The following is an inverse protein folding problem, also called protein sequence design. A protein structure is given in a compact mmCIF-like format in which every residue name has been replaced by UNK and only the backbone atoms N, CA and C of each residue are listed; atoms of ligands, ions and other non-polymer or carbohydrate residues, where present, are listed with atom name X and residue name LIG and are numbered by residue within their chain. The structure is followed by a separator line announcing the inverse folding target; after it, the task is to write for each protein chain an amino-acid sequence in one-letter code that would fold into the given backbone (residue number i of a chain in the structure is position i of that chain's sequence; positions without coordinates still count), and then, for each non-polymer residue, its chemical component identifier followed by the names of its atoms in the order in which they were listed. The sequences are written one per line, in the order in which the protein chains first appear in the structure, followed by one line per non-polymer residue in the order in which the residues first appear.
data_IF_764971524311
#
_entry.id   IF_764971524311
#
_cell.length_a   1.000
_cell.length_b   1.000
_cell.length_c   1.000
_cell.angle_alpha   90.00
_cell.angle_beta   90.00
_cell.angle_gamma   90.00
#
_symmetry.space_group_name_H-M   'P 1'
#
loop_
_entity.id
_entity.type
_entity.pdbx_description
1 polymer ?
#
# COMPACT_ATOMS: atom_id res chain seq x y z
N UNK A 1 -25.43 15.73 -5.14
CA UNK A 1 -26.88 15.66 -3.96
C UNK A 1 -25.72 16.13 -3.10
N UNK A 2 -27.17 17.21 -2.76
CA UNK A 2 -27.49 18.00 -1.64
C UNK A 2 -26.61 17.63 -0.02
N UNK A 3 -25.48 17.13 -0.46
CA UNK A 3 -24.69 17.10 1.24
C UNK A 3 -24.07 18.47 1.57
N UNK A 4 -23.95 18.75 2.42
CA UNK A 4 -22.81 19.53 3.09
C UNK A 4 -21.34 19.13 3.85
N UNK A 5 -20.26 18.73 3.25
CA UNK A 5 -19.13 18.39 3.90
C UNK A 5 -18.38 19.29 4.84
N UNK A 6 -18.94 18.91 6.29
CA UNK A 6 -18.20 19.74 7.64
C UNK A 6 -16.94 19.67 7.48
N UNK A 7 -16.35 18.89 7.50
CA UNK A 7 -15.00 18.18 7.69
C UNK A 7 -14.62 17.24 7.05
N UNK A 8 -13.38 16.77 7.06
CA UNK A 8 -13.01 15.39 6.93
C UNK A 8 -11.75 14.93 8.47
N UNK A 9 -11.96 13.79 8.53
CA UNK A 9 -11.08 13.43 9.77
C UNK A 9 -10.06 12.19 9.46
N UNK A 10 -9.06 12.34 10.12
CA UNK A 10 -7.64 11.51 9.61
C UNK A 10 -6.83 10.82 10.42
N UNK A 11 -6.42 9.78 10.33
CA UNK A 11 -5.62 8.97 11.36
C UNK A 11 -4.98 8.13 10.69
N UNK A 12 -4.64 7.75 9.35
CA UNK A 12 -3.87 6.82 8.96
C UNK A 12 -2.80 7.61 8.11
N UNK A 13 -3.42 9.11 8.24
CA UNK A 13 -1.77 9.55 7.27
C UNK A 13 -1.16 11.03 8.36
N UNK A 14 0.28 10.47 8.57
CA UNK A 14 0.44 11.26 9.49
C UNK A 14 0.71 12.87 9.16
N UNK A 15 0.08 13.52 10.08
CA UNK A 15 0.50 15.28 10.04
C UNK A 15 -0.24 15.84 9.30
N UNK A 16 -1.40 15.27 8.82
CA UNK A 16 -2.42 16.13 7.92
C UNK A 16 -3.39 16.45 8.51
N UNK A 17 -3.95 16.20 9.94
CA UNK A 17 -4.86 16.94 10.72
C UNK A 17 -3.99 18.66 10.57
N UNK A 18 -5.32 19.41 10.80
CA UNK A 18 -5.11 20.52 10.69
C UNK A 18 -4.52 21.12 9.28
N UNK A 19 -4.54 20.63 8.56
CA UNK A 19 -4.58 20.69 7.40
C UNK A 19 -5.80 21.63 6.75
N UNK A 20 -6.06 22.25 5.20
CA UNK A 20 -7.39 22.05 4.76
C UNK A 20 -7.10 21.87 3.34
N UNK A 21 -8.34 20.80 3.02
CA UNK A 21 -8.26 20.25 1.61
C UNK A 21 -8.94 21.26 0.66
N UNK A 22 -7.81 21.55 -0.13
CA UNK A 22 -7.84 23.14 -1.11
C UNK A 22 -9.21 23.34 -1.81
N UNK A 23 -9.26 24.73 -1.61
CA UNK A 23 -10.78 25.15 -2.58
C UNK A 23 -11.03 24.62 -4.16
N UNK A 24 -9.36 24.27 -4.77
CA UNK A 24 -9.37 24.06 -5.60
C UNK A 24 -9.66 23.12 -6.13
N UNK A 25 -9.62 21.65 -5.45
CA UNK A 25 -10.13 20.27 -5.64
C UNK A 25 -11.72 20.36 -4.89
N UNK A 26 -11.82 21.00 -3.98
CA UNK A 26 -13.03 20.83 -2.94
C UNK A 26 -14.33 21.17 -3.97
N UNK A 27 -14.47 22.16 -5.27
CA UNK A 27 -15.15 22.36 -6.11
C UNK A 27 -16.08 24.26 -5.62
N UNK A 28 -16.77 24.39 -6.44
CA UNK A 28 -17.22 26.01 -5.85
C UNK A 28 -18.59 25.68 -4.26
N UNK A 29 -19.02 24.72 -4.31
CA UNK A 29 -19.70 24.95 -2.66
C UNK A 29 -18.81 25.01 -1.67
N UNK A 30 -16.97 24.61 -1.86
CA UNK A 30 -16.03 25.15 -0.99
C UNK A 30 -15.42 26.04 -0.86
N UNK A 31 -15.68 27.39 -1.33
CA UNK A 31 -14.54 28.47 -1.47
C UNK A 31 -13.36 28.59 -0.74
N UNK A 32 -13.79 28.30 0.49
CA UNK A 32 -12.72 28.77 1.63
C UNK A 32 -12.02 27.06 1.95
N UNK A 33 -12.01 25.91 0.99
CA UNK A 33 -11.80 24.39 1.05
C UNK A 33 -12.50 23.77 2.57
N UNK A 34 -11.85 22.54 2.85
CA UNK A 34 -12.99 21.54 4.09
C UNK A 34 -11.75 21.55 4.54
N UNK A 35 -12.32 21.82 6.26
CA UNK A 35 -10.82 21.32 7.32
C UNK A 35 -11.14 20.06 7.11
N UNK A 36 -9.11 19.36 7.59
CA UNK A 36 -9.20 18.09 7.91
C UNK A 36 -8.23 18.03 9.39
N UNK A 37 -9.21 17.51 10.51
CA UNK A 37 -9.46 17.27 11.58
C UNK A 37 -8.83 15.89 12.51
N UNK A 38 -8.50 16.15 13.34
CA UNK A 38 -8.14 14.51 13.97
C UNK A 38 -9.25 14.06 14.48
N UNK A 39 -8.99 12.49 14.44
CA UNK A 39 -10.32 11.53 14.73
C UNK A 39 -10.92 11.81 15.96
N UNK A 40 -10.28 12.21 17.20
CA UNK A 40 -10.45 12.52 17.89
C UNK A 40 -11.35 13.19 18.49
N UNK A 41 -11.46 14.28 17.88
CA UNK A 41 -12.86 15.29 17.80
C UNK A 41 -13.98 14.96 16.58
N UNK A 42 -14.25 13.63 15.72
CA UNK A 42 -15.22 13.04 15.27
C UNK A 42 -16.68 13.50 16.54
N UNK A 43 -16.64 13.32 17.50
CA UNK A 43 -18.05 13.77 18.40
C UNK A 43 -18.37 14.52 18.38
N UNK A 44 -17.24 16.00 19.02
CA UNK A 44 -17.47 17.43 19.09
C UNK A 44 -17.56 17.95 17.88
N UNK A 45 -17.24 16.97 17.15
CA UNK A 45 -17.47 17.64 15.21
C UNK A 45 -19.15 17.62 14.46
N UNK A 46 -19.48 15.89 15.44
CA UNK A 46 -21.22 15.77 15.32
C UNK A 46 -21.69 16.78 16.26
N UNK A 47 -21.55 17.25 17.40
CA UNK A 47 -22.32 17.45 18.43
C UNK A 47 -22.51 19.12 18.09
N UNK A 48 -21.32 19.46 17.62
CA UNK A 48 -21.13 21.40 17.22
C UNK A 48 -21.71 21.32 15.80
N UNK A 49 -21.59 20.83 15.11
CA UNK A 49 -22.55 21.12 13.96
C UNK A 49 -23.50 20.49 13.49
N UNK A 50 -23.70 19.88 13.96
CA UNK A 50 -25.12 18.90 13.89
C UNK A 50 -25.05 18.17 12.77
N UNK A 51 -23.94 17.07 12.44
CA UNK A 51 -23.87 16.18 11.22
C UNK A 51 -24.66 15.07 11.54
N UNK A 52 -25.39 15.19 10.39
CA UNK A 52 -26.63 13.70 10.46
C UNK A 52 -26.15 12.59 9.68
N UNK A 53 -24.56 12.68 9.03
CA UNK A 53 -24.10 11.17 8.96
C UNK A 53 -22.55 11.36 8.74
N UNK A 54 -22.00 10.29 9.10
CA UNK A 54 -20.57 10.32 9.01
C UNK A 54 -19.99 8.94 7.83
N UNK A 55 -19.49 9.27 6.75
CA UNK A 55 -19.05 8.59 6.06
C UNK A 55 -17.80 7.74 6.32
N UNK A 56 -17.83 6.37 6.70
CA UNK A 56 -16.52 5.99 6.62
C UNK A 56 -15.85 5.43 5.55
N UNK A 57 -13.89 5.94 5.34
CA UNK A 57 -13.48 6.20 4.70
C UNK A 57 -12.24 5.33 4.37
N UNK A 58 -11.85 4.65 5.68
CA UNK A 58 -10.64 4.15 5.95
C UNK A 58 -10.50 2.54 5.39
N UNK A 59 -9.31 2.01 5.11
CA UNK A 59 -9.05 0.58 4.67
C UNK A 59 -8.46 -0.12 5.10
N UNK A 60 -8.11 -1.27 5.10
CA UNK A 60 -7.43 -1.89 5.91
C UNK A 60 -7.52 -2.11 7.97
N UNK A 61 -8.78 -1.92 7.69
CA UNK A 61 -9.04 -2.12 9.17
C UNK A 61 -9.84 -2.97 9.65
N UNK A 62 -9.99 -3.55 10.88
CA UNK A 62 -10.16 -5.04 11.72
C UNK A 62 -12.19 -4.55 11.50
N UNK A 63 -12.37 -5.45 11.28
CA UNK A 63 -14.45 -5.47 11.06
C UNK A 63 -14.38 -4.81 12.83
N UNK A 64 -14.06 -4.84 14.28
CA UNK A 64 -14.21 -4.67 15.06
C UNK A 64 -14.10 -3.00 15.53
N UNK A 65 -12.80 -2.73 14.29
CA UNK A 65 -12.95 -1.26 14.81
C UNK A 65 -13.77 -0.37 13.83
N UNK A 66 -14.53 -0.83 13.16
CA UNK A 66 -15.54 -0.43 12.26
C UNK A 66 -16.78 -0.03 12.48
N UNK A 67 -17.50 -1.16 13.62
CA UNK A 67 -18.34 -1.53 14.24
C UNK A 67 -17.86 -0.63 15.69
N UNK A 68 -16.94 -0.38 16.11
CA UNK A 68 -16.64 0.50 17.00
C UNK A 68 -16.87 1.92 16.98
N UNK A 69 -16.09 2.13 15.44
CA UNK A 69 -16.34 3.71 15.19
C UNK A 69 -17.98 3.76 14.65
N UNK A 70 -19.05 2.89 14.20
CA UNK A 70 -20.17 3.45 14.03
C UNK A 70 -20.79 3.47 15.29
N UNK A 71 -20.56 2.90 16.12
CA UNK A 71 -21.18 2.20 17.50
C UNK A 71 -20.91 4.39 18.00
N UNK A 72 -19.87 4.22 18.09
CA UNK A 72 -19.53 5.86 18.36
C UNK A 72 -20.16 6.81 17.93
N UNK A 73 -20.50 7.28 16.62
CA UNK A 73 -21.33 7.71 15.71
C UNK A 73 -22.77 8.02 16.06
N UNK A 74 -23.17 6.88 15.78
CA UNK A 74 -24.61 6.53 16.89
C UNK A 74 -25.02 6.84 18.13
N UNK A 75 -24.06 6.76 18.64
CA UNK A 75 -24.44 7.43 20.22
C UNK A 75 -23.97 8.43 20.60
N UNK A 76 -22.99 9.25 19.36
CA UNK A 76 -23.20 10.92 18.92
C UNK A 76 -24.35 11.50 18.44
N UNK A 77 -24.94 11.05 17.97
CA UNK A 77 -26.47 11.12 17.25
C UNK A 77 -26.53 11.12 15.82
N UNK A 78 -25.56 10.78 14.88
CA UNK A 78 -25.21 10.58 13.79
C UNK A 78 -25.68 9.18 12.74
N UNK A 79 -26.02 9.16 11.90
CA UNK A 79 -25.93 8.06 10.87
C UNK A 79 -24.73 7.73 10.28
N UNK A 80 -24.09 6.14 10.74
CA UNK A 80 -22.94 5.85 10.28
C UNK A 80 -23.18 5.30 8.74
N UNK A 81 -22.14 5.46 7.96
CA UNK A 81 -22.45 5.17 6.38
C UNK A 81 -20.93 4.28 6.14
N UNK A 82 -21.02 2.61 5.37
CA UNK A 82 -20.35 2.39 4.74
C UNK A 82 -21.14 2.58 2.97
N UNK A 83 -20.16 3.18 2.50
CA UNK A 83 -20.38 2.97 0.94
C UNK A 83 -20.08 2.09 0.10
N UNK A 84 -21.19 1.35 -0.82
CA UNK A 84 -21.44 0.44 -1.64
C UNK A 84 -20.67 0.72 -3.13
N UNK A 85 -20.13 0.08 -3.60
CA UNK A 85 -19.22 0.23 -4.78
C UNK A 85 -19.80 0.96 -6.15
N UNK A 86 -20.36 0.65 -6.22
CA UNK A 86 -21.86 1.03 -7.37
C UNK A 86 -21.84 2.54 -7.36
N UNK A 87 -21.58 3.24 -5.98
CA UNK A 87 -21.94 4.88 -6.13
C UNK A 87 -19.93 5.47 -6.23
N UNK A 88 -19.53 4.70 -5.95
CA UNK A 88 -17.74 4.84 -5.71
C UNK A 88 -16.93 4.88 -7.12
N UNK A 89 -17.41 3.47 -7.75
CA UNK A 89 -16.81 3.73 -9.28
C UNK A 89 -17.02 4.31 -10.22
N UNK A 90 -16.12 4.53 -10.99
CA UNK A 90 -16.22 5.31 -12.47
C UNK A 90 -16.23 4.28 -13.54
N UNK A 91 -16.89 4.51 -14.69
CA UNK A 91 -16.87 3.55 -15.34
C UNK A 91 -15.30 3.62 -16.60
N UNK A 92 -15.04 3.33 -17.34
CA UNK A 92 -13.99 3.16 -17.95
C UNK A 92 -14.48 2.93 -19.32
N UNK A 93 -14.17 3.67 -20.56
CA UNK A 93 -13.94 3.53 -22.34
C UNK A 93 -13.32 2.45 -22.43
N UNK A 94 -12.62 1.69 -21.65
CA UNK A 94 -11.06 0.61 -21.72
C UNK A 94 -11.37 -0.29 -20.95
N UNK A 95 -10.91 -1.66 -21.58
CA UNK A 95 -10.88 -2.76 -20.22
C UNK A 95 -10.43 -2.19 -18.75
N UNK A 96 -10.92 -2.22 -17.88
CA UNK A 96 -10.17 -2.50 -16.31
C UNK A 96 -10.40 -4.04 -15.69
N UNK A 97 -8.79 -3.95 -15.57
CA UNK A 97 -8.54 -5.30 -14.55
C UNK A 97 -7.75 -4.83 -13.41
N UNK A 98 -8.57 -5.06 -12.26
CA UNK A 98 -7.93 -4.31 -10.90
C UNK A 98 -7.24 -5.75 -10.14
N UNK A 99 -6.84 -5.21 -9.54
CA UNK A 99 -5.85 -6.26 -8.52
C UNK A 99 -5.66 -5.16 -6.80
N UNK A 100 -7.03 -6.66 -6.09
CA UNK A 100 -6.90 -5.93 -4.81
C UNK A 100 -6.23 -6.85 -3.95
N UNK A 101 -6.22 -6.76 -2.50
CA UNK A 101 -5.92 -8.06 -1.84
C UNK A 101 -6.34 -7.75 -0.13
N UNK A 102 -6.60 -9.09 0.00
CA UNK A 102 -7.43 -9.15 1.42
C UNK A 102 -6.87 -8.48 2.74
N UNK A 103 -5.01 -8.06 2.60
CA UNK A 103 -4.36 -7.09 3.38
C UNK A 103 -3.79 -6.78 2.60
N UNK A 104 -2.91 -5.40 3.23
CA UNK A 104 -1.34 -5.29 2.70
C UNK A 104 -0.77 -6.15 3.38
N UNK A 105 0.73 -6.15 2.47
CA UNK A 105 1.59 -7.34 2.47
C UNK A 105 1.00 -8.63 1.85
N UNK A 106 -0.14 -8.66 1.17
CA UNK A 106 -0.04 -9.74 0.85
C UNK A 106 0.38 -10.50 -0.24
N UNK A 107 0.89 -9.07 -1.15
CA UNK A 107 1.80 -9.46 -2.39
C UNK A 107 0.87 -8.93 -3.62
N UNK A 108 0.01 -8.11 -3.26
CA UNK A 108 -0.75 -7.28 -4.38
C UNK A 108 0.10 -6.84 -5.15
N UNK A 109 0.76 -5.74 -4.93
CA UNK A 109 2.06 -5.06 -5.79
C UNK A 109 3.18 -6.07 -7.17
N UNK A 110 3.19 -7.31 -6.72
CA UNK A 110 3.94 -8.21 -7.22
C UNK A 110 3.17 -9.33 -8.55
N UNK A 111 1.67 -9.21 -7.78
CA UNK A 111 0.45 -9.55 -8.41
C UNK A 111 0.72 -8.87 -9.88
N UNK A 112 0.09 -7.26 -9.48
CA UNK A 112 -0.38 -6.63 -10.26
C UNK A 112 1.03 -6.22 -11.41
N UNK A 113 2.44 -6.30 -11.12
CA UNK A 113 3.50 -6.50 -11.90
C UNK A 113 3.33 -7.60 -12.98
N UNK A 114 3.03 -8.33 -12.08
CA UNK A 114 3.20 -9.61 -12.76
C UNK A 114 1.89 -9.71 -14.17
N UNK A 115 0.71 -9.36 -13.92
CA UNK A 115 -0.57 -9.61 -14.88
C UNK A 115 -0.03 -8.03 -15.73
N UNK A 116 0.57 -6.99 -15.25
CA UNK A 116 1.09 -5.89 -16.43
C UNK A 116 1.57 -6.54 -17.39
N UNK A 117 2.99 -7.58 -17.09
CA UNK A 117 3.95 -8.13 -18.04
C UNK A 117 3.00 -9.15 -18.64
N UNK A 118 2.17 -10.05 -18.02
CA UNK A 118 1.51 -11.17 -18.82
C UNK A 118 0.28 -9.96 -20.03
N UNK A 119 0.13 -8.94 -19.56
CA UNK A 119 -1.10 -7.83 -20.56
C UNK A 119 0.01 -7.42 -21.71
N UNK A 120 1.13 -6.93 -21.44
CA UNK A 120 2.05 -6.35 -22.40
C UNK A 120 2.67 -7.49 -23.43
N UNK A 121 2.91 -8.64 -22.96
CA UNK A 121 3.10 -9.83 -23.59
C UNK A 121 2.12 -10.23 -24.50
N UNK A 122 1.08 -10.29 -24.35
CA UNK A 122 -0.25 -10.07 -25.37
C UNK A 122 -0.55 -9.00 -26.00
N UNK A 123 0.62 -8.26 -26.30
CA UNK A 123 0.90 -6.84 -26.92
C UNK A 123 0.29 -5.54 -26.63
N UNK A 124 -0.63 -5.83 -25.62
CA UNK A 124 -1.35 -4.47 -24.78
C UNK A 124 -0.63 -3.54 -24.24
N UNK A 125 -0.65 -2.04 -24.62
CA UNK A 125 -0.34 -1.04 -23.73
C UNK A 125 -1.29 -0.71 -22.33
N UNK A 126 -0.28 -0.68 -21.43
CA UNK A 126 -0.80 -0.89 -20.39
C UNK A 126 -0.75 0.45 -19.18
N UNK A 127 -1.50 1.12 -18.33
CA UNK A 127 -1.35 1.95 -17.66
C UNK A 127 -1.84 1.99 -16.28
N UNK A 128 -1.18 1.12 -15.36
CA UNK A 128 -1.30 1.23 -14.12
C UNK A 128 -1.67 2.56 -13.26
N UNK A 129 -3.13 2.37 -12.60
CA UNK A 129 -3.84 3.62 -11.86
C UNK A 129 -3.26 2.96 -10.09
N UNK A 130 -2.69 4.07 -9.56
CA UNK A 130 -2.57 4.26 -8.13
C UNK A 130 -3.77 5.87 -7.36
N UNK A 131 -3.97 5.23 -5.90
CA UNK A 131 -4.19 6.48 -5.58
C UNK A 131 -2.32 7.54 -4.70
N UNK A 132 -2.48 8.59 -4.50
CA UNK A 132 -1.47 9.16 -4.49
C UNK A 132 -1.32 8.79 -3.04
N UNK A 133 0.12 9.05 -2.87
CA UNK A 133 0.28 9.55 -0.51
C UNK A 133 0.31 11.18 -0.64
N UNK A 134 -0.74 11.52 0.34
CA UNK A 134 -1.08 13.06 0.01
C UNK A 134 -0.36 13.59 0.92
N UNK A 135 1.21 13.51 1.01
CA UNK A 135 2.10 14.15 1.80
C UNK A 135 2.09 15.58 1.37
N UNK A 136 2.20 15.71 0.02
CA UNK A 136 3.07 17.03 -0.68
C UNK A 136 1.32 18.13 -0.94
N UNK A 137 1.83 18.86 -1.74
CA UNK A 137 0.49 19.68 -2.59
C UNK A 137 -0.63 19.02 -3.44
N UNK A 138 -1.71 18.77 -2.60
CA UNK A 138 -2.56 17.75 -3.22
C UNK A 138 -2.84 18.38 -4.61
N UNK A 139 -3.02 19.98 -5.38
CA UNK A 139 -3.43 20.46 -6.00
C UNK A 139 -2.87 20.09 -7.22
N UNK A 140 -0.99 20.06 -6.79
CA UNK A 140 -0.37 19.47 -7.55
C UNK A 140 -0.29 17.72 -7.87
N UNK A 141 -0.88 17.29 -7.21
CA UNK A 141 -1.02 15.95 -7.86
C UNK A 141 -2.71 15.74 -7.58
N UNK A 142 -3.34 16.63 -8.35
CA UNK A 142 -4.53 16.39 -9.03
C UNK A 142 -4.26 15.13 -10.18
N UNK A 143 -3.54 15.38 -10.71
CA UNK A 143 -3.09 13.97 -11.48
C UNK A 143 -1.30 14.23 -12.23
N UNK A 144 -0.73 13.00 -12.10
CA UNK A 144 0.30 12.94 -11.82
C UNK A 144 0.81 11.82 -13.00
N UNK A 145 1.41 11.65 -14.15
CA UNK A 145 1.54 10.88 -14.72
C UNK A 145 3.73 10.36 -14.99
N UNK A 146 3.99 9.20 -15.03
CA UNK A 146 5.30 8.79 -14.96
C UNK A 146 5.41 7.67 -15.81
N UNK A 147 6.30 8.40 -16.88
CA UNK A 147 6.76 7.21 -17.72
C UNK A 147 7.87 6.54 -17.35
N UNK A 148 9.24 7.70 -16.89
CA UNK A 148 10.54 7.21 -17.03
C UNK A 148 10.61 8.21 -15.52
N UNK A 149 12.20 7.71 -14.78
CA UNK A 149 12.40 8.14 -13.53
C UNK A 149 12.70 9.78 -12.57
N UNK A 150 12.78 10.77 -14.55
CA UNK A 150 12.69 11.74 -14.39
C UNK A 150 11.41 12.66 -13.95
N UNK A 151 10.30 11.91 -14.28
CA UNK A 151 8.93 12.00 -14.00
C UNK A 151 8.62 12.25 -12.21
N UNK A 152 9.62 10.97 -11.90
CA UNK A 152 9.69 10.73 -10.23
C UNK A 152 10.23 11.69 -9.56
N UNK A 153 11.00 12.74 -10.20
CA UNK A 153 12.29 13.65 -9.36
C UNK A 153 11.23 14.75 -9.79
N UNK A 154 10.53 14.89 -10.88
CA UNK A 154 10.00 16.24 -11.46
C UNK A 154 8.75 16.38 -10.24
N UNK A 155 7.96 15.22 -9.66
CA UNK A 155 6.99 15.23 -8.89
C UNK A 155 7.55 15.26 -7.55
N UNK A 156 8.57 15.12 -7.28
CA UNK A 156 8.79 15.23 -5.61
C UNK A 156 8.41 13.97 -4.90
N UNK A 157 8.16 12.45 -5.84
CA UNK A 157 8.21 11.52 -5.51
C UNK A 157 9.03 10.67 -3.94
N UNK A 158 8.31 10.83 -2.69
CA UNK A 158 8.53 10.18 -1.83
C UNK A 158 9.02 8.22 -2.07
N UNK A 159 10.24 7.90 -0.88
CA UNK A 159 10.42 6.86 -1.19
C UNK A 159 9.56 5.22 -1.12
N UNK A 160 8.12 5.99 -0.78
CA UNK A 160 7.25 5.03 -0.87
C UNK A 160 6.40 5.18 -1.65
N UNK A 161 6.50 6.23 -2.37
CA UNK A 161 6.03 6.56 -4.07
C UNK A 161 6.81 5.69 -4.44
N UNK A 162 8.17 6.10 -5.17
CA UNK A 162 9.20 5.05 -5.57
C UNK A 162 8.97 3.42 -5.56
N UNK A 163 8.73 3.24 -4.38
CA UNK A 163 8.36 1.64 -4.01
C UNK A 163 7.17 1.12 -5.17
N UNK A 164 6.28 1.72 -4.83
CA UNK A 164 5.08 1.46 -6.03
C UNK A 164 5.45 1.52 -7.57
N UNK A 165 6.17 2.65 -7.57
CA UNK A 165 6.03 3.50 -9.15
C UNK A 165 7.36 2.65 -9.90
N UNK A 166 8.52 2.72 -9.15
CA UNK A 166 9.42 2.18 -9.75
C UNK A 166 9.36 0.95 -10.91
N UNK A 167 9.01 -0.16 -10.10
CA UNK A 167 8.84 -1.75 -10.46
C UNK A 167 7.77 -1.34 -11.91
N UNK A 168 7.43 -0.38 -12.07
CA UNK A 168 6.12 -0.66 -13.07
C UNK A 168 7.05 0.32 -14.17
N UNK A 169 7.58 0.72 -14.25
CA UNK A 169 8.65 2.03 -14.86
C UNK A 169 9.64 0.95 -15.34
N UNK A 170 10.05 0.26 -14.76
CA UNK A 170 11.29 -0.65 -14.92
C UNK A 170 11.05 -1.88 -15.94
N UNK A 171 9.58 -1.65 -15.73
CA UNK A 171 8.86 -2.76 -16.85
C UNK A 171 7.95 -2.09 -18.00
N UNK A 172 8.56 -1.00 -18.22
CA UNK A 172 8.18 0.09 -19.50
C UNK A 172 6.46 0.19 -19.49
N UNK A 173 6.16 -0.15 -18.10
CA UNK A 173 4.55 0.84 -17.78
C UNK A 173 4.27 1.79 -17.29
N UNK A 174 3.39 2.55 -17.72
CA UNK A 174 2.91 3.57 -17.51
C UNK A 174 2.33 3.85 -16.43
N UNK A 175 2.49 4.81 -15.58
CA UNK A 175 1.66 5.16 -14.24
C UNK A 175 1.30 6.16 -14.09
N UNK A 176 -0.28 6.24 -13.30
CA UNK A 176 -0.81 7.24 -12.92
C UNK A 176 -1.48 7.17 -11.84
N UNK A 177 -1.03 8.59 -10.38
CA UNK A 177 -1.64 8.36 -9.75
C UNK A 177 -2.04 10.18 -9.39
N UNK A 178 -2.86 10.40 -8.24
CA UNK A 178 -3.28 11.46 -8.04
C UNK A 178 -5.12 11.73 -7.19
N UNK A 179 -4.90 12.23 -6.98
CA UNK A 179 -6.61 12.87 -6.00
C UNK A 179 -7.69 12.90 -7.26
N UNK A 180 -7.40 13.29 -8.66
CA UNK A 180 -9.29 13.30 -9.31
C UNK A 180 -8.60 12.09 -10.20
N UNK A 181 -9.51 11.13 -9.39
CA UNK A 181 -9.77 9.80 -10.69
C UNK A 181 -10.42 9.68 -11.64
N UNK A 182 -11.17 10.55 -12.09
CA UNK A 182 -12.09 10.41 -12.93
C UNK A 182 -10.99 11.22 -14.06
N UNK A 183 -10.38 12.24 -14.05
CA UNK A 183 -9.23 13.07 -14.96
C UNK A 183 -8.27 12.13 -15.11
N UNK A 184 -7.62 11.44 -14.21
CA UNK A 184 -6.69 10.56 -14.40
C UNK A 184 -7.08 9.06 -15.34
N UNK A 185 -8.17 8.73 -15.06
CA UNK A 185 -8.97 8.08 -16.25
C UNK A 185 -8.96 8.22 -17.69
N UNK A 186 -9.99 9.47 -17.97
CA UNK A 186 -9.66 10.17 -19.04
C UNK A 186 -8.28 10.23 -20.02
N UNK A 187 -7.27 10.59 -18.82
CA UNK A 187 -5.43 10.64 -19.66
C UNK A 187 -5.26 9.29 -20.02
N UNK A 188 -5.40 8.87 -18.85
CA UNK A 188 -4.81 7.21 -19.25
C UNK A 188 -5.59 6.03 -20.17
N UNK A 189 -6.87 6.60 -20.36
CA UNK A 189 -7.38 5.83 -21.58
C UNK A 189 -7.31 6.12 -22.84
N UNK A 190 -6.52 7.19 -23.01
CA UNK A 190 -5.95 8.31 -24.41
C UNK A 190 -4.53 7.49 -24.81
N UNK A 191 -3.51 6.77 -23.73
CA UNK A 191 -2.40 5.97 -23.86
C UNK A 191 -2.58 4.84 -23.99
N UNK A 192 -3.68 4.32 -23.57
CA UNK A 192 -3.62 2.75 -22.90
C UNK A 192 -4.63 2.30 -23.66
N UNK A 193 -4.35 0.58 -23.77
CA UNK A 193 -5.31 -0.46 -24.48
C UNK A 193 -6.34 -0.62 -22.99
N UNK A 194 -5.80 -0.95 -22.35
CA UNK A 194 -6.44 -1.49 -20.57
C UNK A 194 -5.67 -0.94 -19.55
N UNK A 195 -6.24 -0.46 -18.56
CA UNK A 195 -6.23 0.13 -17.16
C UNK A 195 -6.32 -0.66 -16.52
N UNK A 196 -4.82 -0.62 -15.51
CA UNK A 196 -4.99 -1.13 -14.49
C UNK A 196 -4.69 -0.81 -13.16
N UNK A 197 -6.17 -1.48 -12.82
CA UNK A 197 -6.03 -0.89 -10.87
C UNK A 197 -5.25 -1.43 -10.68
N UNK A 198 -4.03 -0.52 -9.56
CA UNK A 198 -3.30 -0.96 -8.40
C UNK A 198 -3.42 -0.47 -6.68
N UNK A 199 -4.72 -0.32 -6.58
CA UNK A 199 -5.07 0.44 -5.60
C UNK A 199 -4.40 0.32 -4.23
N UNK A 200 -3.94 1.58 -3.38
CA UNK A 200 -3.75 1.64 -2.25
C UNK A 200 -3.86 0.42 -1.22
N UNK A 201 -4.28 0.71 0.17
CA UNK A 201 -4.24 -0.17 1.41
C UNK A 201 -5.29 -0.85 0.94
N UNK A 202 -5.67 -1.70 0.35
CA UNK A 202 -6.80 -2.46 -0.39
C UNK A 202 -8.37 -1.95 -0.19
N UNK A 203 -7.70 -0.83 -0.97
CA UNK A 203 -8.89 -0.29 -1.10
C UNK A 203 -9.97 -1.30 -2.23
N UNK A 204 -11.60 -0.50 -2.62
CA UNK A 204 -12.26 -1.12 -3.53
C UNK A 204 -11.86 0.15 -4.79
N UNK A 205 -11.80 -1.28 -6.16
CA UNK A 205 -11.02 -0.33 -7.74
C UNK A 205 -12.39 0.59 -7.52
N UNK A 206 -11.37 1.90 -7.64
CA UNK A 206 -12.43 2.59 -8.26
C UNK A 206 -12.81 2.76 -9.64
N UNK A 207 -12.89 2.47 -10.44
CA UNK A 207 -13.31 1.88 -11.82
C UNK A 207 -13.84 0.59 -11.86
N UNK A 208 -14.73 0.80 -12.29
CA UNK A 208 -15.80 -0.52 -12.44
C UNK A 208 -14.93 -1.43 -13.89
N UNK A 209 -14.46 -2.79 -12.62
CA UNK A 209 -13.68 -3.75 -13.18
C UNK A 209 -14.39 -4.38 -13.76
N UNK A 210 -13.51 -5.36 -15.37
CA UNK A 210 -14.07 -6.19 -16.19
C UNK A 210 -13.51 -7.48 -15.90
N UNK A 211 -12.09 -7.04 -14.80
CA UNK A 211 -11.96 -8.68 -14.37
C UNK A 211 -11.31 -8.16 -13.32
N UNK A 212 -11.39 -8.66 -11.95
CA UNK A 212 -11.13 -8.21 -10.72
C UNK A 212 -10.43 -9.38 -9.88
N UNK A 213 -9.09 -9.31 -9.44
CA UNK A 213 -8.08 -10.05 -9.11
C UNK A 213 -7.90 -9.57 -7.49
N UNK A 214 -8.26 -10.62 -6.80
CA UNK A 214 -7.81 -10.23 -5.35
C UNK A 214 -6.78 -11.72 -4.88
N UNK A 215 -5.74 -10.96 -4.16
CA UNK A 215 -4.79 -11.65 -3.57
C UNK A 215 -4.78 -12.07 -1.77
N UNK A 216 -4.67 -13.46 -1.58
CA UNK A 216 -4.87 -13.85 0.00
C UNK A 216 -3.65 -14.36 0.31
N UNK A 217 -3.07 -14.45 1.08
CA UNK A 217 -1.77 -14.68 2.05
C UNK A 217 -2.41 -15.71 3.23
N UNK A 218 -1.83 -16.81 3.03
CA UNK A 218 -2.48 -18.07 3.71
C UNK A 218 -0.95 -18.08 5.25
N UNK A 219 -0.42 -16.64 5.22
CA UNK A 219 0.84 -16.88 6.39
C UNK A 219 -0.74 -15.85 7.42
N UNK A 220 -1.60 -15.75 7.35
CA UNK A 220 -2.65 -14.58 8.17
C UNK A 220 -3.77 -15.01 7.31
N UNK A 221 -3.96 -16.41 7.44
CA UNK A 221 -5.70 -17.09 7.39
C UNK A 221 -6.42 -16.83 8.45
N UNK A 222 -7.95 -16.32 7.79
CA UNK A 222 -9.02 -15.59 8.29
C UNK A 222 -8.96 -14.12 7.93
N UNK A 223 -8.02 -13.41 8.00
CA UNK A 223 -7.59 -12.02 7.30
C UNK A 223 -8.30 -11.73 5.96
N UNK A 224 -8.63 -12.56 5.30
CA UNK A 224 -9.78 -12.99 4.43
C UNK A 224 -11.09 -12.73 4.38
N UNK A 225 -11.66 -12.26 6.02
CA UNK A 225 -13.03 -12.59 6.27
C UNK A 225 -13.20 -11.65 7.60
N UNK A 226 -12.04 -10.48 7.80
CA UNK A 226 -11.90 -9.91 9.54
C UNK A 226 -11.25 -8.93 9.19
N UNK A 227 -11.49 -8.14 8.02
CA UNK A 227 -10.83 -6.56 7.27
C UNK A 227 -12.13 -5.99 6.57
N UNK A 228 -12.04 -4.68 6.79
CA UNK A 228 -12.64 -3.89 5.95
C UNK A 228 -11.39 -3.02 4.96
N UNK A 229 -11.71 -2.91 3.56
CA UNK A 229 -12.82 -3.59 2.76
C UNK A 229 -12.43 -5.21 2.11
N UNK A 230 -11.16 -5.85 2.84
CA UNK A 230 -10.70 -6.82 2.11
C UNK A 230 -11.53 -7.67 2.23
N UNK A 231 -12.82 -7.97 2.91
CA UNK A 231 -14.00 -8.96 2.70
C UNK A 231 -14.85 -8.59 1.29
N UNK A 232 -14.94 -7.42 1.61
CA UNK A 232 -15.98 -6.89 0.08
C UNK A 232 -15.09 -7.34 -1.17
N UNK A 233 -13.55 -6.95 -1.26
CA UNK A 233 -13.13 -7.60 -2.50
C UNK A 233 -12.95 -8.97 -2.56
N UNK A 234 -13.18 -9.81 -1.63
CA UNK A 234 -13.34 -11.17 -1.79
C UNK A 234 -14.44 -11.21 -2.64
N UNK A 235 -16.01 -10.99 -2.22
CA UNK A 235 -17.04 -10.75 -2.77
C UNK A 235 -17.04 -10.82 -3.81
N UNK A 236 -16.27 -9.93 -4.65
CA UNK A 236 -16.56 -9.33 -5.97
C UNK A 236 -15.71 -10.04 -6.80
N UNK A 237 -14.54 -10.15 -6.18
CA UNK A 237 -13.24 -11.30 -7.12
C UNK A 237 -14.17 -12.31 -7.81
N UNK A 238 -13.46 -11.95 -9.30
CA UNK A 238 -13.56 -13.27 -10.49
C UNK A 238 -12.79 -14.24 -10.28
N UNK A 239 -10.92 -13.78 -9.73
CA UNK A 239 -9.57 -14.69 -9.50
C UNK A 239 -9.65 -14.19 -8.14
N UNK A 240 -9.44 -15.27 -7.87
CA UNK A 240 -8.35 -15.53 -6.42
C UNK A 240 -7.07 -15.63 -6.83
N UNK A 241 -6.25 -14.91 -5.99
CA UNK A 241 -4.44 -15.17 -6.13
C UNK A 241 -4.31 -16.12 -4.75
N UNK A 242 -3.74 -16.88 -4.23
CA UNK A 242 -3.44 -17.36 -3.18
C UNK A 242 -1.99 -17.78 -3.46
N UNK A 243 -1.49 -16.49 -2.78
CA UNK A 243 0.10 -16.19 -3.48
C UNK A 243 1.10 -16.84 -1.85
N UNK A 244 2.20 -16.65 -1.65
CA UNK A 244 3.50 -17.42 -1.19
C UNK A 244 2.73 -18.71 -0.69
N UNK A 245 2.35 -19.65 -1.52
CA UNK A 245 1.93 -21.12 -0.81
C UNK A 245 3.23 -21.63 -1.19
N UNK A 246 4.83 -21.57 -1.53
CA UNK A 246 6.15 -21.77 -1.14
C UNK A 246 6.56 -21.80 -0.12
N UNK A 247 6.50 -20.84 0.91
CA UNK A 247 6.44 -20.26 2.32
C UNK A 247 5.64 -21.18 3.54
N UNK A 248 4.27 -21.05 3.33
CA UNK A 248 3.26 -20.65 4.00
C UNK A 248 2.86 -22.55 4.21
N UNK A 249 2.53 -22.53 5.67
CA UNK A 249 1.87 -23.48 6.50
C UNK A 249 0.77 -24.23 5.51
N UNK A 250 0.94 -25.50 5.16
CA UNK A 250 0.00 -26.21 3.67
C UNK A 250 -1.28 -25.86 4.36
N UNK A 251 -1.29 -27.02 5.33
CA UNK A 251 -2.52 -26.93 6.52
C UNK A 251 -3.34 -24.82 6.41
N UNK A 252 -2.59 -23.98 6.21
CA UNK A 252 -3.56 -22.26 6.15
C UNK A 252 -3.76 -22.52 4.83
N UNK A 253 -2.44 -22.87 3.60
CA UNK A 253 -3.29 -22.63 2.32
C UNK A 253 -4.54 -22.84 2.13
N UNK A 254 -5.03 -24.57 2.71
CA UNK A 254 -6.47 -25.38 3.06
C UNK A 254 -7.05 -24.26 3.72
N UNK A 255 -7.07 -23.31 4.77
CA UNK A 255 -8.34 -22.99 5.20
C UNK A 255 -8.28 -22.01 4.20
N UNK A 256 -7.36 -21.13 3.79
CA UNK A 256 -7.62 -19.96 3.40
C UNK A 256 -8.58 -20.10 1.99
N UNK A 257 -7.90 -21.15 1.38
CA UNK A 257 -8.79 -21.42 0.29
C UNK A 257 -10.41 -22.14 0.37
N UNK A 258 -10.53 -22.91 1.60
CA UNK A 258 -11.71 -23.12 2.13
C UNK A 258 -13.16 -22.03 2.39
N UNK A 259 -12.09 -20.56 3.06
CA UNK A 259 -12.66 -19.49 3.61
C UNK A 259 -13.07 -18.89 2.57
N UNK A 260 -12.17 -18.83 1.44
CA UNK A 260 -12.51 -18.16 0.12
C UNK A 260 -14.21 -18.68 -0.86
N UNK A 261 -13.35 -19.98 -0.81
CA UNK A 261 -14.63 -20.40 -1.72
C UNK A 261 -16.41 -20.45 -0.66
N UNK A 262 -16.06 -20.62 0.53
CA UNK A 262 -17.51 -20.12 1.26
C UNK A 262 -18.25 -18.63 0.80
N UNK A 263 -17.06 -17.86 0.87
CA UNK A 263 -17.37 -16.33 0.57
C UNK A 263 -17.25 -16.03 -0.52
N UNK A 264 -17.17 -16.65 -1.81
CA UNK A 264 -17.27 -16.53 -3.19
C UNK A 264 -17.18 -17.65 -3.48
N UNK A 265 -17.33 -19.03 -3.97
CA UNK A 265 -17.92 -20.09 -4.38
C UNK A 265 -17.77 -19.85 -5.99
N UNK A 266 -17.61 -18.82 -6.89
CA UNK A 266 -18.09 -18.46 -8.33
C UNK A 266 -16.18 -18.21 -8.52
N UNK A 267 -15.91 -17.58 -7.95
CA UNK A 267 -14.11 -17.04 -8.05
C UNK A 267 -13.40 -18.54 -8.45
N UNK A 268 -12.43 -17.87 -9.65
CA UNK A 268 -11.45 -19.07 -10.24
C UNK A 268 -10.45 -18.83 -9.24
N UNK A 269 -9.93 -20.10 -8.36
CA UNK A 269 -8.59 -20.01 -7.78
C UNK A 269 -7.29 -20.02 -8.16
N UNK A 270 -6.10 -19.32 -7.77
CA UNK A 270 -4.51 -19.72 -8.48
C UNK A 270 -3.99 -19.99 -7.50
N UNK A 271 -2.97 -20.72 -6.98
CA UNK A 271 -1.82 -20.40 -6.14
C UNK A 271 -0.77 -20.45 -6.86
N UNK A 272 0.17 -18.53 -6.15
CA UNK A 272 0.95 -18.75 -6.56
C UNK A 272 2.28 -18.53 -5.80
N UNK A 273 3.26 -19.41 -6.37
CA UNK A 273 4.72 -19.02 -5.13
C UNK A 273 5.09 -17.77 -5.68
N UNK A 274 6.12 -17.31 -4.25
CA UNK A 274 6.94 -16.10 -4.19
C UNK A 274 8.18 -16.01 -3.58
N UNK A 275 8.90 -17.31 -4.78
CA UNK A 275 10.65 -16.90 -4.44
C UNK A 275 11.26 -15.64 -4.22
N UNK A 276 12.00 -16.18 -3.37
CA UNK A 276 13.36 -15.04 -3.27
C UNK A 276 14.38 -15.36 -4.41
N UNK A 277 14.60 -13.92 -4.63
CA UNK A 277 15.91 -13.81 -5.15
C UNK A 277 16.92 -13.03 -4.55
N UNK A 278 18.65 -13.33 -4.67
CA UNK A 278 19.44 -12.86 -4.67
C UNK A 278 20.27 -12.58 -5.24
N UNK A 279 21.35 -11.67 -5.61
CA UNK A 279 22.39 -12.09 -6.87
C UNK A 279 23.29 -12.43 -6.36
N UNK A 280 24.15 -12.76 -5.24
CA UNK A 280 24.94 -13.67 -4.80
C UNK A 280 24.56 -13.65 -3.13
N UNK A 281 23.81 -15.09 -3.64
CA UNK A 281 23.32 -15.44 -1.71
C UNK A 281 24.78 -16.34 -1.03
N UNK A 282 25.75 -16.30 -1.76
CA UNK A 282 26.96 -16.73 -0.41
C UNK A 282 27.64 -15.58 0.14
N UNK A 283 27.31 -14.17 -0.56
CA UNK A 283 27.94 -12.86 0.21
C UNK A 283 27.21 -12.68 1.14
N UNK A 284 25.98 -13.74 1.89
CA UNK A 284 25.09 -13.19 3.49
C UNK A 284 26.01 -13.96 4.23
N UNK A 285 26.12 -15.73 3.81
CA UNK A 285 26.51 -16.47 4.50
C UNK A 285 27.69 -16.36 5.82
N UNK A 286 27.36 -16.58 6.88
CA UNK A 286 28.26 -16.26 8.15
C UNK A 286 28.44 -15.04 8.32
N UNK A 287 27.91 -14.10 7.25
CA UNK A 287 27.86 -12.81 7.77
C UNK A 287 26.75 -12.15 8.69
N UNK A 288 26.97 -10.94 9.75
CA UNK A 288 26.36 -9.93 10.79
C UNK A 288 25.65 -9.01 9.16
N UNK A 289 24.58 -9.09 9.61
CA UNK A 289 23.44 -8.44 8.62
C UNK A 289 22.48 -7.39 9.44
N UNK A 290 22.64 -6.01 8.80
CA UNK A 290 21.20 -5.07 9.08
C UNK A 290 20.39 -5.55 7.55
N UNK A 291 18.72 -6.17 8.01
CA UNK A 291 18.46 -5.73 7.17
C UNK A 291 17.24 -4.83 6.99
N UNK A 292 16.81 -4.48 5.69
CA UNK A 292 15.98 -3.37 5.56
C UNK A 292 14.82 -3.24 4.67
N UNK A 293 13.94 -3.41 5.20
CA UNK A 293 12.56 -3.81 5.29
C UNK A 293 11.69 -3.20 4.45
N UNK A 294 10.70 -2.99 3.50
CA UNK A 294 9.69 -2.06 3.07
C UNK A 294 8.53 -1.66 4.25
N UNK A 295 8.90 0.18 4.49
CA UNK A 295 8.02 0.46 5.41
C UNK A 295 6.88 0.37 5.66
N UNK A 296 5.83 0.48 4.41
CA UNK A 296 4.30 -0.06 4.72
C UNK A 296 4.33 -1.62 5.47
N UNK A 297 4.70 -2.15 4.47
CA UNK A 297 4.35 -3.80 5.42
C UNK A 297 5.03 -3.99 6.37
N UNK A 298 5.92 -3.48 7.43
CA UNK A 298 5.83 -3.25 8.71
C UNK A 298 5.28 -2.53 9.45
N UNK A 299 4.94 -1.38 8.86
CA UNK A 299 4.20 -0.29 9.69
C UNK A 299 2.37 -0.68 9.53
N UNK A 300 1.69 -0.34 8.89
CA UNK A 300 0.59 -0.64 8.31
C UNK A 300 0.44 -2.28 8.29
N UNK A 301 0.99 -3.10 7.69
CA UNK A 301 0.85 -4.80 7.41
C UNK A 301 0.93 -5.49 8.71
N UNK A 302 1.82 -4.38 9.74
CA UNK A 302 1.70 -5.22 11.04
C UNK A 302 2.92 -6.09 11.39
N UNK A 303 3.59 -6.55 9.90
CA UNK A 303 4.01 -7.46 9.93
C UNK A 303 6.31 -7.68 10.45
N UNK A 304 6.07 -8.44 11.48
CA UNK A 304 7.11 -8.40 12.27
C UNK A 304 8.26 -8.53 11.51
N UNK A 305 8.48 -8.98 9.98
CA UNK A 305 9.61 -8.41 9.11
C UNK A 305 8.92 -8.71 7.43
N UNK A 306 9.72 -8.90 6.83
CA UNK A 306 9.69 -9.17 5.41
C UNK A 306 10.33 -9.79 4.37
N UNK A 307 10.85 -9.94 3.20
CA UNK A 307 11.71 -10.70 2.50
C UNK A 307 13.09 -10.86 2.76
N UNK A 308 13.80 -9.18 3.40
CA UNK A 308 14.81 -9.64 3.48
C UNK A 308 15.46 -10.30 4.67
N UNK A 309 14.29 -9.84 5.25
CA UNK A 309 14.62 -11.47 6.82
C UNK A 309 15.16 -12.59 6.05
N UNK A 310 13.42 -13.16 5.35
CA UNK A 310 13.79 -14.29 4.98
C UNK A 310 14.94 -14.82 4.26
N UNK A 311 15.25 -14.28 3.31
CA UNK A 311 16.59 -14.29 2.12
C UNK A 311 17.66 -14.50 3.43
N UNK A 312 17.36 -13.29 4.92
CA UNK A 312 18.92 -13.43 5.42
C UNK A 312 19.15 -14.89 6.37
N UNK A 313 17.83 -15.04 6.65
CA UNK A 313 17.70 -16.19 7.38
C UNK A 313 18.29 -17.24 6.39
N UNK A 314 17.35 -17.97 5.04
CA UNK A 314 17.86 -18.59 4.40
C UNK A 314 18.93 -18.84 3.77
N UNK A 315 19.67 -17.83 3.57
CA UNK A 315 20.74 -17.67 2.42
C UNK A 315 22.35 -17.73 4.12
N UNK A 316 22.15 -18.15 5.41
CA UNK A 316 22.68 -18.55 6.10
C UNK A 316 23.59 -17.01 6.87
N UNK A 317 23.07 -16.09 7.10
CA UNK A 317 23.56 -15.45 7.62
C UNK A 317 23.53 -15.78 9.08
N UNK A 318 25.07 -15.32 9.85
CA UNK A 318 25.66 -15.41 10.85
C UNK A 318 24.32 -14.77 11.82
N UNK A 319 24.21 -13.39 11.72
CA UNK A 319 23.26 -12.57 12.94
C UNK A 319 22.29 -12.10 11.98
N UNK A 320 20.93 -11.93 12.52
CA UNK A 320 20.60 -10.46 11.95
C UNK A 320 20.28 -9.37 13.17
N UNK A 321 21.45 -8.75 12.57
CA UNK A 321 21.57 -7.34 13.91
C UNK A 321 20.45 -6.72 14.25
N UNK A 322 19.87 -5.91 15.42
CA UNK A 322 18.76 -5.50 15.87
C UNK A 322 19.30 -3.49 15.74
N UNK A 323 18.77 -2.79 14.39
CA UNK A 323 19.27 -1.85 14.21
C UNK A 323 18.54 -0.81 15.31
N UNK A 324 18.08 -1.08 16.92
CA UNK A 324 17.65 0.26 17.33
C UNK A 324 18.58 0.54 17.65
N UNK A 325 19.72 -0.16 18.25
CA UNK A 325 21.01 0.46 19.31
C UNK A 325 21.49 1.53 18.48
N UNK A 326 21.51 1.43 16.59
CA UNK A 326 22.12 2.42 15.72
C UNK A 326 21.14 3.92 15.46
N UNK A 327 19.69 3.92 15.78
CA UNK A 327 18.52 4.35 14.96
C UNK A 327 18.99 5.70 15.63
N UNK A 328 18.53 6.58 14.44
CA UNK A 328 18.45 7.96 14.70
C UNK A 328 17.30 8.90 14.61
N UNK A 329 16.97 9.90 15.80
CA UNK A 329 15.88 11.14 15.42
C UNK A 329 14.54 10.02 14.84
N UNK A 330 14.64 10.09 13.80
CA UNK A 330 12.82 9.67 13.01
C UNK A 330 12.78 8.31 13.56
N UNK A 331 13.89 7.51 12.83
CA UNK A 331 14.04 5.92 12.79
C UNK A 331 13.61 5.68 14.15
N UNK A 332 14.42 6.19 15.36
CA UNK A 332 14.02 6.04 17.03
C UNK A 332 12.69 6.02 17.50
N UNK A 333 11.65 7.00 16.80
CA UNK A 333 10.46 7.50 16.90
C UNK A 333 9.78 6.53 16.39
N UNK A 334 9.99 5.79 15.11
CA UNK A 334 9.32 5.16 14.29
C UNK A 334 9.55 3.50 15.11
N UNK A 335 10.69 3.44 15.92
CA UNK A 335 10.27 1.86 16.58
C UNK A 335 9.76 2.39 17.97
N UNK A 336 9.07 3.35 18.08
CA UNK A 336 8.26 3.90 19.68
C UNK A 336 7.37 3.86 19.41
N UNK A 337 6.69 4.09 17.93
CA UNK A 337 5.18 3.96 17.44
C UNK A 337 5.01 2.79 16.72
N UNK A 338 5.90 1.69 16.58
CA UNK A 338 5.35 0.59 16.15
C UNK A 338 6.54 -0.63 16.54
N UNK A 339 5.79 -0.82 18.16
CA UNK A 339 6.94 -1.95 18.71
C UNK A 339 6.87 -3.22 18.76
N UNK A 340 5.87 -3.20 17.69
CA UNK A 340 6.36 -4.80 17.02
C UNK A 340 6.84 -4.99 16.24
N UNK A 341 7.48 -4.06 15.35
CA UNK A 341 8.72 -4.67 14.45
C UNK A 341 9.84 -5.28 15.14
N UNK A 342 10.25 -6.13 14.16
CA UNK A 342 11.23 -7.17 14.64
C UNK A 342 12.23 -6.43 14.35
N UNK A 343 14.08 -7.63 14.38
CA UNK A 343 14.81 -6.73 14.67
C UNK A 343 15.37 -6.14 13.09
N UNK A 344 14.41 -5.57 12.11
CA UNK A 344 14.56 -4.78 10.83
C UNK A 344 14.58 -3.53 10.60
N UNK A 345 15.10 -2.84 9.74
CA UNK A 345 15.20 -1.75 9.78
C UNK A 345 14.02 -1.04 8.64
N UNK A 346 12.85 -0.30 8.90
CA UNK A 346 11.72 -0.26 8.08
C UNK A 346 12.69 1.01 7.16
N UNK A 347 12.33 1.08 6.08
CA UNK A 347 13.01 2.11 5.03
C UNK A 347 12.17 2.89 4.97
N UNK A 348 11.75 4.30 5.56
CA UNK A 348 11.27 4.74 5.82
C UNK A 348 11.49 6.54 5.34
N UNK A 349 10.97 7.37 4.39
CA UNK A 349 11.24 8.23 3.40
C UNK A 349 10.19 9.55 3.29
N UNK A 350 9.33 9.77 3.61
CA UNK A 350 8.85 10.61 3.83
C UNK A 350 9.24 12.56 3.23
N UNK A 351 10.36 12.47 3.21
CA UNK A 351 11.01 14.11 3.28
C UNK A 351 12.70 13.54 3.60
N UNK A 352 13.37 14.74 3.28
CA UNK A 352 14.84 14.57 3.03
C UNK A 352 15.67 14.59 4.16
N UNK A 353 14.43 15.29 5.54
CA UNK A 353 15.10 14.71 6.58
C UNK A 353 15.35 12.94 7.41
N UNK A 354 14.31 12.64 6.96
CA UNK A 354 14.46 11.31 7.24
C UNK A 354 14.98 10.35 6.32
N UNK A 355 14.87 10.54 5.43
CA UNK A 355 16.05 10.08 4.16
C UNK A 355 17.46 10.22 4.72
N UNK A 356 18.15 11.08 5.47
CA UNK A 356 19.34 11.33 5.75
C UNK A 356 19.33 10.64 7.02
N UNK A 357 18.43 10.37 7.80
CA UNK A 357 18.26 9.60 9.00
C UNK A 357 18.57 8.04 9.05
N UNK A 358 17.64 7.98 7.88
CA UNK A 358 17.87 6.47 7.00
C UNK A 358 19.12 5.84 6.93
N UNK A 359 20.23 6.87 6.10
CA UNK A 359 21.27 6.75 5.77
C UNK A 359 22.06 6.68 6.93
N UNK A 360 21.87 7.63 7.70
CA UNK A 360 22.69 7.47 8.84
C UNK A 360 22.77 6.42 10.09
N UNK A 361 21.67 5.73 9.71
CA UNK A 361 20.91 4.60 10.72
C UNK A 361 21.73 3.48 9.95
N UNK A 362 21.66 3.48 8.62
CA UNK A 362 22.33 2.26 8.14
C UNK A 362 23.98 2.08 8.38
N UNK A 363 24.72 3.23 8.04
CA UNK A 363 25.90 3.71 7.90
C UNK A 363 26.70 3.33 9.39
N UNK A 364 25.83 4.03 10.49
CA UNK A 364 26.13 3.58 11.76
C UNK A 364 26.50 2.16 12.54
N UNK A 365 25.47 1.22 11.57
CA UNK A 365 25.08 -0.07 12.18
C UNK A 365 26.52 -0.77 11.88
N UNK A 366 27.04 -1.80 12.94
CA UNK A 366 28.02 -2.25 13.36
C UNK A 366 27.98 -3.80 12.90
N UNK A 367 27.79 -3.76 11.36
CA UNK A 367 26.91 -4.92 10.64
C UNK A 367 28.46 -5.49 9.45
N UNK A 368 28.40 -6.35 8.79
CA UNK A 368 29.37 -6.86 7.51
C UNK A 368 28.44 -6.64 6.25
N UNK A 369 27.62 -6.08 6.28
CA UNK A 369 26.60 -6.33 5.49
C UNK A 369 25.51 -5.86 5.34
N UNK A 370 24.51 -5.12 4.20
CA UNK A 370 23.02 -4.28 4.54
C UNK A 370 22.37 -5.20 3.22
N UNK A 371 21.36 -6.09 3.90
CA UNK A 371 20.27 -6.89 2.85
C UNK A 371 19.63 -6.14 2.89
N UNK A 372 19.06 -5.94 1.45
CA UNK A 372 17.85 -4.69 1.26
C UNK A 372 16.67 -5.57 0.44
N UNK A 373 15.64 -5.29 1.44
CA UNK A 373 14.19 -6.03 1.29
C UNK A 373 13.14 -5.43 0.52
N UNK A 374 13.44 -4.49 -0.08
CA UNK A 374 12.83 -3.46 -0.28
C UNK A 374 12.42 -2.56 -2.04
N UNK A 375 11.11 -2.91 -2.40
CA UNK A 375 10.88 -3.28 -4.15
C UNK A 375 11.99 -2.20 -4.81
N UNK A 376 12.40 -0.49 -4.57
CA UNK A 376 13.30 0.01 -5.10
C UNK A 376 15.09 -0.28 -5.15
N UNK A 377 15.81 0.33 -5.34
CA UNK A 377 16.80 0.34 -5.43
C UNK A 377 17.31 1.73 -4.68
N UNK A 378 17.19 1.56 -3.00
CA UNK A 378 17.72 2.67 -2.45
C UNK A 378 19.40 3.21 -2.48
N UNK A 379 20.20 2.39 -3.11
CA UNK A 379 20.84 3.28 -3.62
C UNK A 379 20.96 4.44 -4.75
N UNK A 380 19.72 4.63 -4.93
CA UNK A 380 19.53 6.05 -6.32
C UNK A 380 19.17 7.34 -5.01
N UNK A 381 18.41 6.41 -3.67
CA UNK A 381 17.99 7.70 -2.98
C UNK A 381 18.73 8.01 -1.46
N UNK A 382 19.81 7.20 -1.45
CA UNK A 382 20.53 6.80 -0.25
C UNK A 382 21.67 6.80 -0.32
N UNK A 383 22.99 6.86 0.22
CA UNK A 383 24.58 6.55 -0.03
C UNK A 383 24.76 5.30 1.16
N UNK A 384 24.88 3.61 1.08
CA UNK A 384 24.88 2.93 1.69
C UNK A 384 26.54 2.64 1.51
N UNK A 385 27.13 2.96 2.65
CA UNK A 385 28.99 2.67 2.71
C UNK A 385 29.29 1.21 2.64
N UNK A 386 28.11 0.53 3.12
CA UNK A 386 28.74 -1.25 3.03
C UNK A 386 28.63 -1.95 2.39
N UNK A 387 28.82 -2.79 1.86
CA UNK A 387 28.35 -4.14 1.37
C UNK A 387 27.04 -4.33 1.31
N UNK A 388 26.21 -4.40 0.52
CA UNK A 388 24.69 -4.47 0.11
C UNK A 388 24.21 -5.59 -0.54
N UNK A 389 23.36 -6.78 -0.23
CA UNK A 389 22.65 -7.27 -1.16
C UNK A 389 20.91 -6.68 -1.46
N UNK A 390 20.50 -7.20 -2.54
CA UNK A 390 18.97 -6.83 -2.78
C UNK A 390 18.69 -8.00 -2.78
N UNK A 391 17.28 -7.98 -2.14
CA UNK A 391 16.71 -9.49 -2.23
C UNK A 391 15.26 -8.97 -3.26
N UNK A 392 14.92 -9.81 -4.12
CA UNK A 392 13.87 -9.47 -5.12
C UNK A 392 13.01 -10.95 -5.29
N UNK A 393 11.64 -10.80 -5.19
CA UNK A 393 10.90 -11.47 -5.06
C UNK A 393 9.74 -11.47 -6.27
N UNK A 394 9.13 -12.49 -6.68
CA UNK A 394 8.16 -12.44 -8.02
C UNK A 394 7.25 -13.44 -7.82
N UNK A 395 5.55 -13.25 -8.59
CA UNK A 395 5.13 -13.91 -8.48
C UNK A 395 5.34 -15.16 -9.82
N UNK A 396 4.93 -16.53 -9.40
CA UNK A 396 5.01 -17.66 -9.92
C UNK A 396 4.15 -18.47 -10.22
#
# INVERSE_FOLDING_TARGET
KDYEVVAFTATQIPDIEGRLYPPELAGELYPSGIPIRAEEELVDLIKQHGVEQVVFAYSDVPHDYVMHKASMVNAAGADFRLMGTRYTQVKSTKPVVSVCAVRTGSGKSQTTRRVSLILRDMGYKVAAIRHPMPYGNLVRQEVQRFADYDDLDEHETTIEEREEYEPHIDNGVLIYAGVDYEKILRQAEQEADIILWDGGNNDFPFYVSDLQIVVADPHRPGHESSYHPGETNVRLADVFVINKVDTADPENVIKVREALRRLNPTAIMIEGASPLFVDDPEAIRGKRVLVVEDGPTLTHGEMAYGAGYVAARRFGAKEIVDPRPFAVKSIAATYQKYPKTGPILPAMGYGDAQMKDLEETINKSDVDMVVVGTPIDLTRVIKISKPYQRVRYELQ
#
